data_IF_743647284513
#
_entry.id   IF_743647284513
#
_cell.length_a   1.000
_cell.length_b   1.000
_cell.length_c   1.000
_cell.angle_alpha   90.00
_cell.angle_beta   90.00
_cell.angle_gamma   90.00
#
_symmetry.space_group_name_H-M   'P 1'
#
loop_
_entity.id
_entity.type
_entity.pdbx_description
1 polymer ?
#
# COMPACT_ATOMS: atom_id res chain seq x y z
N UNK A 1 5.48 11.39 15.36
CA UNK A 1 5.78 11.69 14.17
C UNK A 1 4.56 12.48 13.58
N UNK A 2 5.36 13.69 13.00
CA UNK A 2 4.21 14.98 13.00
C UNK A 2 3.38 14.64 11.63
N UNK A 3 2.22 14.73 11.53
CA UNK A 3 1.32 14.63 10.34
C UNK A 3 1.71 15.46 8.73
N UNK A 4 2.27 16.54 8.87
CA UNK A 4 3.46 17.03 8.06
C UNK A 4 4.26 16.23 6.94
N UNK A 5 4.99 15.23 8.16
CA UNK A 5 6.21 14.08 7.79
C UNK A 5 5.13 12.86 7.01
N UNK A 6 4.22 12.63 7.64
CA UNK A 6 3.81 11.64 7.32
C UNK A 6 3.21 11.93 5.80
N UNK A 7 2.48 13.35 5.74
CA UNK A 7 2.07 13.12 4.46
C UNK A 7 2.99 12.98 3.13
N UNK A 8 4.01 14.19 3.71
CA UNK A 8 5.22 14.15 2.23
C UNK A 8 5.98 12.40 2.68
N UNK A 9 5.96 11.56 3.26
CA UNK A 9 6.78 10.33 2.94
C UNK A 9 5.82 9.26 2.06
N UNK A 10 4.09 9.83 2.74
CA UNK A 10 2.80 9.08 1.52
C UNK A 10 3.22 9.67 0.06
N UNK A 11 3.20 10.85 0.13
CA UNK A 11 3.41 11.62 -1.03
C UNK A 11 4.70 10.82 -2.27
N UNK A 12 5.99 10.31 -1.40
CA UNK A 12 7.33 9.99 -1.57
C UNK A 12 6.85 8.37 -2.56
N UNK A 13 6.12 7.46 -1.35
CA UNK A 13 6.14 6.53 -1.05
C UNK A 13 4.82 6.16 -2.67
N UNK A 14 4.18 7.11 -2.98
CA UNK A 14 3.25 6.85 -4.03
C UNK A 14 3.74 7.43 -5.75
N UNK A 15 4.73 8.03 -4.88
CA UNK A 15 5.78 7.90 -6.56
C UNK A 15 6.68 7.26 -6.79
N UNK A 16 6.97 6.85 -5.67
CA UNK A 16 7.67 5.45 -5.73
C UNK A 16 6.86 4.06 -6.80
N UNK A 17 6.13 4.36 -6.11
CA UNK A 17 4.99 3.04 -6.43
C UNK A 17 4.60 3.23 -8.09
N UNK A 18 3.95 4.26 -8.31
CA UNK A 18 3.96 4.94 -9.80
C UNK A 18 4.93 4.42 -10.33
N UNK A 19 6.50 5.20 -10.08
CA UNK A 19 7.67 4.51 -10.87
C UNK A 19 7.71 3.01 -11.02
N UNK A 20 7.68 2.39 -10.04
CA UNK A 20 7.71 0.97 -9.89
C UNK A 20 6.71 -0.08 -11.17
N UNK A 21 5.93 0.90 -10.85
CA UNK A 21 4.57 -0.09 -12.06
C UNK A 21 5.09 0.46 -13.52
N UNK A 22 5.89 1.83 -14.07
CA UNK A 22 6.19 1.49 -14.94
C UNK A 22 6.78 0.46 -15.62
N UNK A 23 7.63 -0.27 -14.77
CA UNK A 23 8.38 -1.41 -15.04
C UNK A 23 7.86 -2.70 -15.02
N UNK A 24 8.21 -3.23 -15.89
CA UNK A 24 7.69 -5.08 -15.88
C UNK A 24 8.10 -5.57 -14.83
N UNK A 25 7.60 -5.06 -13.45
CA UNK A 25 8.09 -6.17 -12.25
C UNK A 25 7.09 -7.10 -12.18
N UNK A 26 7.90 -8.41 -12.24
CA UNK A 26 6.90 -9.39 -11.61
C UNK A 26 6.08 -9.23 -10.27
N UNK A 27 4.74 -9.40 -10.15
CA UNK A 27 3.92 -9.32 -9.27
C UNK A 27 4.68 -9.73 -7.53
N UNK A 28 4.47 -9.06 -7.03
CA UNK A 28 4.68 -8.81 -5.67
C UNK A 28 6.31 -7.78 -4.99
N UNK A 29 7.10 -8.44 -6.72
CA UNK A 29 8.86 -7.33 -6.18
C UNK A 29 8.55 -6.25 -6.03
N UNK A 30 7.62 -5.32 -6.63
CA UNK A 30 7.06 -3.68 -6.19
C UNK A 30 6.70 -3.93 -4.63
N UNK A 31 5.93 -4.70 -3.87
CA UNK A 31 5.71 -4.68 -2.51
C UNK A 31 6.68 -4.78 -1.73
N UNK A 32 7.64 -5.63 -1.79
CA UNK A 32 9.16 -6.00 -1.28
C UNK A 32 9.84 -4.55 -1.53
N UNK A 33 10.03 -4.03 -2.56
CA UNK A 33 10.43 -2.61 -2.69
C UNK A 33 9.74 -1.79 -1.78
N UNK A 34 8.59 -1.62 -2.04
CA UNK A 34 7.77 -1.05 -0.91
C UNK A 34 8.10 -0.73 0.51
N UNK A 35 7.78 -2.21 0.87
CA UNK A 35 8.06 -2.52 2.07
C UNK A 35 9.59 -2.28 2.82
N UNK A 36 11.15 -2.03 2.22
CA UNK A 36 12.36 -1.49 2.31
C UNK A 36 12.05 -0.07 2.34
N UNK A 37 11.34 0.92 1.30
CA UNK A 37 11.12 2.06 1.51
C UNK A 37 10.62 2.18 2.71
N UNK A 38 9.47 1.56 3.03
CA UNK A 38 8.16 2.19 4.16
C UNK A 38 9.29 1.82 5.87
N UNK A 39 10.27 0.79 6.18
CA UNK A 39 10.81 0.31 6.73
C UNK A 39 11.90 1.57 7.35
N UNK A 40 12.52 1.97 5.86
CA UNK A 40 13.61 2.71 6.18
C UNK A 40 13.01 4.44 6.77
N UNK A 41 12.04 4.62 5.73
CA UNK A 41 11.17 5.78 6.31
C UNK A 41 10.96 6.14 7.44
N UNK A 42 10.24 4.46 8.27
CA UNK A 42 9.60 4.97 9.55
C UNK A 42 10.98 4.73 10.55
N UNK A 43 12.52 4.64 10.40
CA UNK A 43 13.66 4.52 10.95
C UNK A 43 14.02 5.97 10.69
N UNK A 44 14.21 6.29 9.61
CA UNK A 44 15.22 7.40 9.50
C UNK A 44 14.48 8.70 10.34
N UNK A 45 12.61 8.57 9.52
CA UNK A 45 11.43 10.24 10.28
C UNK A 45 10.98 9.43 11.07
N UNK A 46 10.65 8.41 11.74
CA UNK A 46 10.18 8.13 12.76
C UNK A 46 10.46 8.21 13.90
N UNK A 47 12.29 8.37 14.01
CA UNK A 47 12.46 8.23 15.15
C UNK A 47 12.61 6.64 16.42
N UNK A 48 12.13 5.64 15.83
CA UNK A 48 11.43 4.42 15.82
C UNK A 48 12.71 3.71 16.09
N UNK A 49 12.49 2.84 17.10
CA UNK A 49 13.39 1.77 17.26
C UNK A 49 13.42 0.91 15.87
N UNK A 50 14.22 0.08 15.74
CA UNK A 50 14.65 -0.85 14.74
C UNK A 50 13.33 -1.76 14.55
N UNK A 51 13.56 -2.49 15.84
CA UNK A 51 12.09 -3.58 16.22
C UNK A 51 10.89 -2.84 15.68
N UNK A 52 10.40 -1.86 16.53
CA UNK A 52 9.04 -1.16 16.11
C UNK A 52 8.83 -0.87 14.91
N UNK A 53 9.73 -0.46 13.99
CA UNK A 53 9.64 0.42 12.77
C UNK A 53 9.70 -1.42 11.78
N UNK A 54 10.37 -2.15 11.96
CA UNK A 54 10.50 -3.34 11.37
C UNK A 54 9.06 -3.93 11.69
N UNK A 55 8.58 -4.48 12.88
CA UNK A 55 7.04 -5.01 13.34
C UNK A 55 6.10 -3.79 12.87
N UNK A 56 5.82 -2.48 12.43
CA UNK A 56 5.14 -1.68 11.93
C UNK A 56 5.17 -1.80 10.29
N UNK A 57 6.12 -2.04 9.42
CA UNK A 57 6.57 -2.21 8.02
C UNK A 57 5.99 -3.65 7.44
N UNK A 58 6.29 -4.35 9.13
CA UNK A 58 5.44 -6.02 8.15
C UNK A 58 3.83 -5.33 8.08
N UNK A 59 3.61 -5.34 9.60
CA UNK A 59 2.05 -5.19 9.45
C UNK A 59 1.19 -4.23 8.59
N UNK A 60 2.28 -3.16 7.93
CA UNK A 60 1.44 -2.28 7.10
C UNK A 60 1.94 -3.23 5.51
N UNK A 61 2.49 -4.02 5.15
CA UNK A 61 2.57 -4.99 4.28
C UNK A 61 1.06 -5.90 4.44
N UNK A 62 1.29 -6.44 5.53
CA UNK A 62 0.25 -8.03 5.50
C UNK A 62 -1.08 -7.16 5.17
N UNK A 63 -1.56 -5.88 5.91
CA UNK A 63 -2.79 -5.41 5.45
C UNK A 63 -2.93 -4.59 4.42
N UNK A 64 -1.43 -4.83 3.49
CA UNK A 64 -1.92 -4.13 1.75
C UNK A 64 -1.76 -5.18 1.70
N UNK A 65 -1.44 -6.67 1.47
CA UNK A 65 -1.30 -8.19 0.32
C UNK A 65 -3.06 -8.62 0.96
N UNK A 66 -3.63 -8.14 2.17
CA UNK A 66 -4.86 -8.99 2.55
C UNK A 66 -5.79 -8.01 2.01
N UNK A 67 -5.31 -6.89 1.68
CA UNK A 67 -6.83 -5.91 0.80
C UNK A 67 -6.26 -6.12 -0.49
N UNK A 68 -5.39 -6.16 -1.33
CA UNK A 68 -4.81 -6.26 -2.58
C UNK A 68 -5.23 -7.62 -3.33
N UNK A 69 -5.33 -8.81 -2.17
CA UNK A 69 -5.74 -9.88 -2.19
C UNK A 69 -7.75 -10.04 -2.60
N UNK A 70 -8.14 -9.54 -1.28
CA UNK A 70 -9.60 -9.51 -1.56
C UNK A 70 -10.12 -8.64 -2.73
N UNK A 71 -9.30 -7.30 -3.09
CA UNK A 71 -9.50 -6.85 -4.38
C UNK A 71 -9.21 -7.17 -5.80
N UNK A 72 -8.55 -7.81 -6.18
CA UNK A 72 -8.21 -8.59 -7.37
C UNK A 72 -9.32 -9.88 -7.24
N UNK A 73 -9.44 -10.85 -5.78
CA UNK A 73 -10.39 -11.74 -6.10
C UNK A 73 -11.52 -11.19 -6.30
N UNK A 74 -12.32 -10.00 -6.06
CA UNK A 74 -13.65 -9.48 -6.39
C UNK A 74 -13.16 -9.15 -8.25
N UNK A 75 -12.82 -8.46 -8.24
CA UNK A 75 -12.46 -7.26 -9.26
C UNK A 75 -12.44 -8.42 -10.48
N UNK A 76 -11.45 -8.85 -10.35
CA UNK A 76 -11.02 -10.08 -11.39
C UNK A 76 -11.89 -10.96 -12.44
N UNK A 77 -13.07 -11.77 -11.21
CA UNK A 77 -14.16 -12.01 -12.10
C UNK A 77 -15.15 -11.21 -12.54
N UNK A 78 -15.28 -10.11 -12.02
CA UNK A 78 -16.65 -8.83 -12.44
C UNK A 78 -16.12 -8.32 -13.56
N UNK A 79 -15.16 -8.17 -14.21
CA UNK A 79 -14.02 -7.64 -15.57
C UNK A 79 -14.14 -8.49 -16.84
N UNK A 80 -14.04 -9.91 -15.93
CA UNK A 80 -13.37 -11.13 -16.98
C UNK A 80 -11.95 -10.80 -17.07
N UNK A 81 -11.16 -10.55 -16.01
CA UNK A 81 -9.64 -10.31 -16.33
C UNK A 81 -9.15 -11.77 -15.26
N UNK A 82 -7.83 -12.04 -16.47
CA UNK A 82 -6.88 -13.40 -15.74
C UNK A 82 -5.51 -12.64 -15.50
N UNK A 83 -4.82 -13.11 -14.27
CA UNK A 83 -3.88 -12.66 -14.09
C UNK A 83 -2.85 -12.30 -15.01
N UNK A 84 -2.49 -13.10 -16.01
CA UNK A 84 -1.74 -13.00 -17.28
C UNK A 84 -2.24 -11.66 -18.05
N UNK A 85 -3.26 -11.54 -18.44
CA UNK A 85 -3.88 -10.11 -18.96
C UNK A 85 -3.91 -8.47 -18.08
N UNK A 86 -3.87 -9.01 -16.58
CA UNK A 86 -2.64 -8.03 -15.79
C UNK A 86 -1.33 -7.75 -16.06
N UNK A 87 -0.63 -9.02 -16.58
CA UNK A 87 0.77 -8.50 -16.55
C UNK A 87 0.94 -8.05 -18.04
N UNK A 88 0.23 -8.25 -18.96
CA UNK A 88 0.41 -7.89 -19.86
C UNK A 88 0.20 -6.27 -20.71
N UNK A 89 -0.92 -5.71 -19.77
CA UNK A 89 -1.46 -4.83 -19.95
C UNK A 89 -1.99 -3.57 -18.97
N UNK A 90 -0.93 -2.52 -19.17
CA UNK A 90 -0.81 -1.89 -18.12
C UNK A 90 -1.95 -0.62 -17.81
N UNK A 91 -3.19 -0.52 -18.55
CA UNK A 91 -4.46 0.06 -18.04
C UNK A 91 -4.92 -0.58 -17.01
N UNK A 92 -5.25 -2.28 -18.10
CA UNK A 92 -5.88 -3.02 -17.29
C UNK A 92 -5.28 -3.32 -15.52
N UNK A 93 -4.09 -3.50 -15.32
CA UNK A 93 -3.51 -3.40 -14.23
C UNK A 93 -3.63 -2.01 -13.53
N UNK A 94 -3.47 -0.76 -13.90
CA UNK A 94 -3.73 0.59 -12.91
C UNK A 94 -5.21 0.62 -12.57
N UNK A 95 -6.13 0.24 -13.39
CA UNK A 95 -8.10 -0.12 -13.20
C UNK A 95 -8.24 -1.13 -11.91
N UNK A 96 -7.73 -1.82 -12.05
CA UNK A 96 -7.97 -3.18 -11.24
C UNK A 96 -7.21 -3.20 -9.92
N UNK A 97 -5.86 -2.75 -9.58
CA UNK A 97 -5.13 -2.47 -8.82
C UNK A 97 -5.27 -1.32 -7.96
N UNK A 98 -5.92 0.01 -8.48
CA UNK A 98 -5.71 1.21 -7.96
C UNK A 98 -7.21 1.65 -6.88
N UNK A 99 -8.22 0.29 -7.27
CA UNK A 99 -9.06 0.94 -6.37
C UNK A 99 -9.37 -0.10 -4.76
N UNK A 100 -8.05 -0.80 -4.58
CA UNK A 100 -7.15 -1.03 -3.62
C UNK A 100 -6.85 0.11 -2.35
N UNK A 101 -6.62 1.11 -2.95
CA UNK A 101 -5.83 1.97 -2.43
C UNK A 101 -6.68 3.43 -1.59
N UNK A 102 -8.06 3.41 -2.84
CA UNK A 102 -8.99 4.00 -2.09
C UNK A 102 -9.67 2.95 -1.07
N UNK A 103 -9.47 2.07 -1.10
CA UNK A 103 -10.01 1.04 0.06
C UNK A 103 -9.58 1.48 1.39
N UNK A 104 -8.15 1.32 1.02
CA UNK A 104 -7.03 1.24 2.35
C UNK A 104 -7.27 2.54 3.08
N UNK A 105 -7.54 3.35 2.16
CA UNK A 105 -7.44 4.79 2.50
C UNK A 105 -8.53 5.28 3.70
N UNK A 106 -9.77 4.88 3.42
CA UNK A 106 -11.00 4.36 3.85
C UNK A 106 -10.89 3.82 4.89
N UNK A 107 -10.13 2.26 5.50
CA UNK A 107 -10.32 2.22 6.03
C UNK A 107 -9.06 2.92 7.08
N UNK A 108 -8.24 3.40 6.86
CA UNK A 108 -7.40 4.31 7.69
C UNK A 108 -8.28 5.43 8.42
N UNK A 109 -8.85 6.17 7.09
CA UNK A 109 -9.90 6.90 8.10
C UNK A 109 -10.86 6.60 8.93
N UNK A 110 -11.74 5.73 9.03
CA UNK A 110 -12.55 5.12 9.96
C UNK A 110 -11.67 4.49 11.05
N UNK A 111 -10.67 3.34 11.19
CA UNK A 111 -9.89 3.28 12.31
C UNK A 111 -9.32 4.63 12.99
N UNK A 112 -9.24 5.69 12.55
CA UNK A 112 -8.42 6.99 12.90
C UNK A 112 -9.91 7.50 13.64
N UNK A 113 -11.01 7.61 13.22
CA UNK A 113 -12.17 8.18 13.83
C UNK A 113 -12.35 7.18 14.72
N UNK A 114 -12.95 5.59 15.01
CA UNK A 114 -13.13 5.00 15.77
C UNK A 114 -12.29 5.56 16.84
N UNK A 115 -10.50 5.21 16.96
CA UNK A 115 -9.71 5.24 18.00
C UNK A 115 -10.12 6.72 18.06
N UNK A 116 -10.39 7.85 17.52
CA UNK A 116 -10.61 9.06 18.36
C UNK A 116 -11.81 9.02 18.88
N UNK A 117 -13.16 8.33 18.78
CA UNK A 117 -14.52 8.16 19.72
C UNK A 117 -14.46 7.49 20.71
N UNK A 118 -13.50 6.53 20.80
CA UNK A 118 -12.85 6.05 22.44
C UNK A 118 -12.26 6.43 23.54
N UNK A 119 -11.33 7.41 23.14
CA UNK A 119 -10.11 8.59 23.90
C UNK A 119 -11.04 9.90 24.17
N UNK A 120 -12.15 10.29 23.62
CA UNK A 120 -12.95 11.24 23.61
C UNK A 120 -14.43 11.37 24.58
#
# INVERSE_FOLDING_TARGET
MGWKKIILLGIALAFISYVLRMFTLPFGIHTIIQMIFLLLALILFGNGDFSLSLIASLLSILVLVIIEFVCLSLLMPVFGVTPETLFENLVIRIMITEPQVFIMFIFAFLINKLIRKEVG
#
